data_IF_673878417034
#
_entry.id   IF_673878417034
#
_cell.length_a   1.000
_cell.length_b   1.000
_cell.length_c   1.000
_cell.angle_alpha   90.00
_cell.angle_beta   90.00
_cell.angle_gamma   90.00
#
_symmetry.space_group_name_H-M   'P 1'
#
loop_
_entity.id
_entity.type
_entity.pdbx_description
1 polymer ?
#
# COMPACT_ATOMS: atom_id res chain seq x y z
N UNK A 1 11.84 -15.66 33.08
CA UNK A 1 11.53 -14.27 32.58
C UNK A 1 11.30 -14.69 31.34
N UNK A 2 10.49 -14.05 30.80
CA UNK A 2 9.80 -14.57 29.67
C UNK A 2 9.83 -14.46 28.39
N UNK A 3 10.49 -14.86 27.47
CA UNK A 3 10.86 -14.66 26.02
C UNK A 3 9.50 -14.76 25.59
N UNK A 4 9.81 -13.54 24.61
CA UNK A 4 8.02 -13.12 23.98
C UNK A 4 8.48 -13.92 22.39
N UNK A 5 7.44 -15.41 22.52
CA UNK A 5 7.24 -15.88 21.35
C UNK A 5 6.51 -14.79 20.33
N UNK A 6 7.40 -14.96 19.38
CA UNK A 6 6.89 -14.23 17.98
C UNK A 6 6.65 -15.45 17.53
N UNK A 7 4.99 -15.21 17.86
CA UNK A 7 4.32 -16.16 16.82
C UNK A 7 4.83 -16.34 15.15
N UNK A 8 5.00 -17.05 14.53
CA UNK A 8 5.53 -17.76 13.32
C UNK A 8 4.21 -17.98 12.67
N UNK A 9 3.13 -16.75 11.86
CA UNK A 9 2.15 -17.03 11.26
C UNK A 9 2.64 -17.53 10.22
N UNK A 10 2.29 -18.61 9.47
CA UNK A 10 2.23 -19.28 8.79
C UNK A 10 2.06 -18.79 7.27
N UNK A 11 2.26 -18.46 6.27
CA UNK A 11 2.75 -17.84 4.88
C UNK A 11 1.02 -18.09 4.17
N UNK A 12 0.40 -19.22 4.82
CA UNK A 12 -1.35 -19.76 4.02
C UNK A 12 -1.96 -18.39 4.96
N UNK A 13 -1.76 -18.73 6.56
CA UNK A 13 -2.24 -17.59 7.25
C UNK A 13 -2.76 -16.45 6.90
N UNK A 14 -0.90 -15.68 6.59
CA UNK A 14 -1.00 -14.47 5.89
C UNK A 14 -2.00 -13.96 4.82
N UNK A 15 -2.42 -15.30 3.96
CA UNK A 15 -3.18 -14.95 2.85
C UNK A 15 -4.78 -14.87 3.10
N UNK A 16 -4.97 -15.27 4.30
CA UNK A 16 -6.30 -15.49 4.79
C UNK A 16 -7.14 -13.74 5.55
N UNK A 17 -5.65 -13.24 5.80
CA UNK A 17 -5.83 -12.40 6.34
C UNK A 17 -5.53 -10.92 5.87
N UNK A 18 -5.54 -10.47 4.10
CA UNK A 18 -5.49 -9.63 3.43
C UNK A 18 -6.54 -8.82 3.21
N UNK A 19 -7.45 -9.48 3.50
CA UNK A 19 -8.66 -8.49 3.77
C UNK A 19 -9.51 -8.20 4.96
N UNK A 20 -8.33 -8.02 5.98
CA UNK A 20 -8.68 -7.44 7.54
C UNK A 20 -8.74 -6.40 7.80
N UNK A 21 -9.33 -5.53 8.16
CA UNK A 21 -9.64 -3.71 8.11
C UNK A 21 -7.75 -3.52 8.79
N UNK A 22 -7.36 -4.34 9.55
CA UNK A 22 -6.09 -3.84 9.69
C UNK A 22 -4.75 -4.04 8.63
N UNK A 23 -5.64 -4.22 7.43
CA UNK A 23 -4.66 -4.24 6.24
C UNK A 23 -5.27 -3.09 5.64
N UNK A 24 -6.61 -2.27 5.99
CA UNK A 24 -7.20 -1.44 4.83
C UNK A 24 -6.90 -0.35 5.32
N UNK A 25 -6.71 0.80 4.21
CA UNK A 25 -7.50 1.95 4.70
C UNK A 25 -7.78 3.12 3.48
N UNK A 26 -8.46 4.34 3.74
CA UNK A 26 -9.01 4.64 2.93
C UNK A 26 -8.29 5.84 2.65
N UNK A 27 -8.24 6.13 0.95
CA UNK A 27 -7.09 7.17 0.73
C UNK A 27 -7.94 8.24 -0.42
N UNK A 28 -7.62 9.35 -0.73
CA UNK A 28 -8.08 10.23 -2.04
C UNK A 28 -7.62 9.74 -3.43
N UNK A 29 -7.97 9.40 -4.29
CA UNK A 29 -7.46 9.15 -5.24
C UNK A 29 -5.60 9.26 -5.74
N UNK A 30 -5.15 10.37 -5.71
CA UNK A 30 -3.97 10.63 -5.49
C UNK A 30 -2.94 9.78 -4.84
N UNK A 31 -3.82 10.12 -3.62
CA UNK A 31 -2.75 9.11 -2.51
C UNK A 31 -2.48 7.86 -2.85
N UNK A 32 -4.25 7.28 -3.18
CA UNK A 32 -4.20 5.48 -3.59
C UNK A 32 -3.06 5.32 -4.99
N UNK A 33 -3.12 6.16 -5.51
CA UNK A 33 -2.57 6.14 -7.00
C UNK A 33 -1.05 5.79 -6.46
N UNK A 34 -0.34 7.15 -5.55
CA UNK A 34 0.78 7.04 -5.76
C UNK A 34 1.47 5.81 -4.34
N UNK A 35 0.59 5.45 -3.35
CA UNK A 35 0.98 4.58 -2.65
C UNK A 35 1.15 3.24 -3.63
N UNK A 36 -0.04 2.66 -3.84
CA UNK A 36 -0.29 1.71 -4.72
C UNK A 36 1.53 1.02 -5.99
N UNK A 37 1.97 2.76 -6.64
CA UNK A 37 3.10 2.76 -7.00
C UNK A 37 4.24 2.43 -6.53
N UNK A 38 4.30 2.64 -4.95
CA UNK A 38 5.38 2.86 -4.03
C UNK A 38 5.93 4.05 -4.16
N UNK A 39 5.73 4.80 -4.90
CA UNK A 39 5.63 6.44 -5.15
C UNK A 39 5.62 7.38 -3.86
N UNK A 40 4.73 6.75 -3.08
CA UNK A 40 4.27 8.01 -1.58
C UNK A 40 4.87 6.44 -0.78
N UNK A 41 4.65 6.21 0.17
CA UNK A 41 5.34 5.26 1.03
C UNK A 41 5.17 6.14 2.80
N UNK A 42 4.51 5.19 3.63
CA UNK A 42 4.13 5.43 5.32
C UNK A 42 5.51 5.20 6.10
N UNK A 43 5.86 5.95 6.34
CA UNK A 43 7.39 5.78 7.59
C UNK A 43 6.96 6.08 9.10
N UNK A 44 6.59 4.87 9.82
CA UNK A 44 6.62 4.45 11.29
C UNK A 44 6.95 5.63 11.67
N UNK A 45 6.46 6.06 12.61
CA UNK A 45 8.01 7.20 13.68
C UNK A 45 7.08 6.54 15.37
N UNK A 46 8.37 6.66 16.16
CA UNK A 46 7.79 6.72 17.50
C UNK A 46 6.12 7.31 17.74
N UNK A 47 5.47 6.44 18.73
CA UNK A 47 4.26 6.96 19.30
C UNK A 47 2.90 6.16 18.46
N UNK A 48 1.88 5.58 19.00
CA UNK A 48 1.38 5.06 17.91
C UNK A 48 0.36 5.95 17.19
N UNK A 49 0.68 5.20 15.56
CA UNK A 49 0.11 5.42 14.43
C UNK A 49 -0.31 6.42 14.01
N UNK A 50 1.50 6.62 14.40
CA UNK A 50 1.71 8.04 13.71
C UNK A 50 2.83 7.96 12.32
N UNK A 51 2.44 8.71 11.46
CA UNK A 51 3.82 7.95 10.55
C UNK A 51 4.61 9.46 9.58
N UNK A 52 5.49 9.34 8.96
CA UNK A 52 6.05 10.26 8.53
C UNK A 52 5.78 10.35 6.63
N UNK A 53 4.89 10.69 6.18
CA UNK A 53 4.98 10.71 4.64
C UNK A 53 6.17 10.44 3.92
N UNK A 54 7.23 9.83 2.79
CA UNK A 54 7.96 9.60 2.13
C UNK A 54 7.54 9.92 0.55
N UNK A 55 7.98 10.46 -0.72
CA UNK A 55 7.81 10.63 -1.53
C UNK A 55 9.13 10.90 -2.76
N UNK A 56 9.14 10.38 -3.81
CA UNK A 56 10.18 10.12 -4.50
C UNK A 56 10.11 10.83 -5.65
N UNK A 57 8.73 11.09 -6.04
CA UNK A 57 8.49 11.80 -7.35
C UNK A 57 7.40 12.41 -7.09
N UNK A 58 6.94 13.55 -7.89
CA UNK A 58 5.55 14.50 -8.06
C UNK A 58 4.62 13.88 -7.62
N UNK A 59 3.67 14.10 -6.40
CA UNK A 59 2.74 13.27 -6.19
C UNK A 59 1.52 14.08 -6.51
N UNK A 60 1.76 14.93 -7.79
CA UNK A 60 0.48 15.72 -8.11
C UNK A 60 0.31 17.14 -7.12
N UNK A 61 -1.37 17.25 -6.86
CA UNK A 61 -2.00 18.26 -6.81
C UNK A 61 -2.05 18.48 -4.78
N UNK A 62 -1.38 16.91 -4.14
CA UNK A 62 -1.21 16.76 -2.66
C UNK A 62 0.31 17.51 -2.42
N UNK A 63 1.18 18.08 -3.30
CA UNK A 63 2.35 17.87 -3.30
C UNK A 63 2.61 19.47 -1.51
N UNK A 64 1.95 20.43 -1.92
CA UNK A 64 1.54 21.62 -0.94
C UNK A 64 1.30 21.16 0.57
N UNK A 65 0.25 20.36 -0.14
CA UNK A 65 -0.63 19.92 1.15
C UNK A 65 0.69 18.79 2.61
N UNK A 66 1.00 18.04 1.59
CA UNK A 66 1.96 17.23 2.25
C UNK A 66 3.76 18.04 2.76
N UNK A 67 3.88 19.40 1.86
CA UNK A 67 5.08 20.20 2.20
C UNK A 67 4.56 20.52 3.64
N UNK A 68 3.59 21.12 3.49
CA UNK A 68 2.95 21.64 5.06
C UNK A 68 2.47 20.91 6.11
N UNK A 69 2.14 19.60 5.67
CA UNK A 69 2.24 18.64 7.01
C UNK A 69 2.46 17.03 6.61
N UNK A 70 3.48 16.93 6.62
CA UNK A 70 4.47 16.05 6.20
C UNK A 70 4.09 14.74 7.09
N UNK A 71 3.56 15.24 8.15
CA UNK A 71 3.24 13.90 9.08
C UNK A 71 1.45 13.32 9.27
N UNK A 72 1.14 12.35 9.22
CA UNK A 72 -0.01 11.78 9.44
C UNK A 72 -0.08 11.14 10.77
N UNK A 73 -1.12 11.15 11.07
CA UNK A 73 -2.32 10.37 11.94
C UNK A 73 -3.35 9.57 11.83
N UNK A 74 -3.36 7.77 11.81
CA UNK A 74 -4.52 7.22 11.60
C UNK A 74 -5.65 7.63 12.93
N UNK A 75 -6.58 7.66 12.74
CA UNK A 75 -7.46 7.83 14.18
C UNK A 75 -8.75 7.18 13.49
N UNK A 76 -9.42 6.33 14.46
CA UNK A 76 -10.85 5.85 14.07
C UNK A 76 -12.09 7.06 14.20
N UNK A 77 -12.63 7.08 13.51
CA UNK A 77 -13.60 8.20 13.30
C UNK A 77 -14.94 7.29 13.18
N UNK A 78 -14.90 6.07 12.92
CA UNK A 78 -16.56 5.33 13.02
C UNK A 78 -17.10 5.31 14.15
N UNK A 79 -16.52 5.83 15.51
CA UNK A 79 -17.17 4.78 16.47
C UNK A 79 -16.97 3.87 17.15
N UNK A 80 -17.05 2.78 16.43
CA UNK A 80 -17.11 1.26 16.25
C UNK A 80 -15.61 0.89 16.46
N UNK A 81 -15.04 1.60 16.82
CA UNK A 81 -13.80 0.73 17.54
C UNK A 81 -12.95 -0.33 16.47
N UNK A 82 -13.30 0.53 14.76
CA UNK A 82 -12.94 -0.11 14.04
C UNK A 82 -11.39 -0.52 14.26
N UNK A 83 -10.46 -1.47 14.00
CA UNK A 83 -8.88 -1.41 13.85
C UNK A 83 -8.09 -0.78 12.88
N UNK A 84 -7.34 -0.28 13.62
CA UNK A 84 -6.67 0.74 12.73
C UNK A 84 -5.61 0.26 12.20
N UNK A 85 -4.91 1.04 11.00
CA UNK A 85 -4.15 -0.41 9.97
C UNK A 85 -2.76 -0.30 11.21
N UNK A 86 -2.12 -1.89 10.34
CA UNK A 86 -0.94 -2.37 11.34
C UNK A 86 0.31 -1.84 10.92
N UNK A 87 1.00 -1.23 12.12
CA UNK A 87 1.92 -0.39 11.34
C UNK A 87 2.91 -1.30 10.87
N UNK A 88 3.35 -2.60 10.71
CA UNK A 88 4.68 -3.22 10.49
C UNK A 88 3.88 -3.50 9.03
N UNK A 89 2.73 -3.38 8.69
CA UNK A 89 2.45 -3.31 6.71
C UNK A 89 2.64 -2.11 6.36
N UNK A 90 2.79 -0.74 6.59
CA UNK A 90 3.56 0.06 6.54
C UNK A 90 4.64 0.43 6.61
N UNK A 91 5.41 -0.23 7.41
CA UNK A 91 6.67 -0.91 7.62
C UNK A 91 7.56 -1.60 6.63
N UNK A 92 6.40 -2.25 5.93
CA UNK A 92 6.99 -3.52 5.02
C UNK A 92 6.34 -2.38 3.73
N UNK A 93 6.04 -2.07 3.56
CA UNK A 93 5.68 -1.16 2.52
C UNK A 93 6.48 -0.22 1.75
N UNK A 94 7.03 0.58 3.04
CA UNK A 94 7.49 1.47 3.22
C UNK A 94 9.40 1.29 2.60
N UNK A 95 9.71 -0.03 3.67
CA UNK A 95 10.82 -0.52 3.02
C UNK A 95 10.72 -1.45 1.77
N UNK A 96 9.91 -2.18 0.78
CA UNK A 96 9.64 -2.21 -0.68
C UNK A 96 10.13 -0.94 -1.49
N UNK A 97 9.35 -0.31 -1.23
CA UNK A 97 9.51 1.15 -1.96
C UNK A 97 10.45 2.31 -1.48
N UNK A 98 11.61 1.87 -0.80
CA UNK A 98 12.86 2.47 -0.52
C UNK A 98 13.59 1.69 -1.18
N UNK A 99 13.42 0.52 -1.65
CA UNK A 99 14.60 -0.90 -1.84
C UNK A 99 14.27 -0.77 -3.41
N UNK A 100 12.96 -0.36 -4.16
CA UNK A 100 12.65 0.00 -5.42
C UNK A 100 13.49 1.65 -5.71
N UNK A 101 13.23 2.28 -5.38
CA UNK A 101 13.56 3.95 -5.49
C UNK A 101 15.69 3.57 -5.66
N UNK A 102 16.33 3.05 -4.82
CA UNK A 102 17.30 2.69 -4.39
C UNK A 102 18.21 2.39 -5.30
N UNK A 103 17.52 1.14 -6.14
CA UNK A 103 17.67 0.40 -7.39
C UNK A 103 17.41 0.79 -8.58
N UNK A 104 16.47 1.88 -8.75
CA UNK A 104 16.06 2.34 -10.01
C UNK A 104 14.69 1.21 -10.50
N UNK A 105 14.83 -0.08 -9.97
CA UNK A 105 13.52 -0.93 -10.28
C UNK A 105 12.17 -0.52 -10.46
N UNK A 106 11.97 0.89 -9.97
CA UNK A 106 10.84 1.20 -9.66
C UNK A 106 10.13 1.63 -10.74
N UNK A 107 10.91 2.48 -11.92
CA UNK A 107 10.64 2.44 -13.18
C UNK A 107 9.53 1.02 -13.89
N UNK A 108 10.87 0.11 -14.04
CA UNK A 108 10.50 -1.19 -14.81
C UNK A 108 8.76 -1.67 -13.89
N UNK A 109 9.07 -1.75 -12.43
CA UNK A 109 7.37 -1.64 -12.18
C UNK A 109 6.34 -0.97 -12.41
N UNK A 110 6.46 0.64 -12.38
CA UNK A 110 5.44 1.16 -13.37
C UNK A 110 5.38 1.24 -14.66
N UNK A 111 6.04 0.46 -15.54
CA UNK A 111 6.25 0.41 -17.18
C UNK A 111 5.13 -0.91 -16.75
N UNK A 112 5.51 -1.83 -15.90
CA UNK A 112 4.69 -3.20 -15.56
C UNK A 112 3.48 -2.73 -15.50
N UNK A 113 2.82 -2.03 -14.53
CA UNK A 113 1.46 -1.59 -13.99
C UNK A 113 0.67 -1.28 -15.23
N UNK A 114 1.70 0.00 -16.13
CA UNK A 114 0.67 0.60 -17.32
C UNK A 114 0.32 -0.83 -18.50
N UNK A 115 1.63 -1.62 -18.67
CA UNK A 115 0.86 -2.80 -19.46
C UNK A 115 -0.14 -3.77 -19.04
N UNK A 116 0.02 -4.26 -17.52
CA UNK A 116 -0.93 -4.57 -16.89
C UNK A 116 -2.45 -3.94 -17.22
N UNK A 117 -2.49 -3.03 -16.64
CA UNK A 117 -3.48 -1.63 -16.64
C UNK A 117 -4.51 -2.07 -17.88
N UNK A 118 -3.51 -2.39 -19.38
CA UNK A 118 -3.78 -2.18 -20.72
C UNK A 118 -4.88 -3.25 -21.12
N UNK A 119 -3.69 -4.52 -20.54
CA UNK A 119 -4.50 -5.50 -20.60
C UNK A 119 -5.80 -6.56 -20.13
N UNK A 120 -6.11 -5.62 -18.73
CA UNK A 120 -7.15 -5.58 -17.67
C UNK A 120 -8.44 -4.56 -18.22
N UNK A 121 -8.53 -4.11 -19.22
CA UNK A 121 -9.74 -3.72 -19.66
C UNK A 121 -10.68 -4.71 -19.81
N UNK A 122 -11.36 -4.67 -18.70
CA UNK A 122 -12.94 -5.85 -18.67
C UNK A 122 -13.70 -4.78 -19.53
N UNK A 123 -14.55 -5.99 -20.41
CA UNK A 123 -15.41 -4.80 -21.37
C UNK A 123 -16.70 -4.48 -20.54
N UNK A 124 -16.87 -3.10 -20.84
CA UNK A 124 -17.81 -2.78 -20.08
C UNK A 124 -18.91 -3.18 -19.85
N UNK A 125 -19.54 -4.04 -21.17
CA UNK A 125 -20.74 -4.68 -21.03
C UNK A 125 -20.36 -6.36 -20.00
N UNK A 126 -19.47 -6.49 -19.21
CA UNK A 126 -19.42 -7.47 -18.60
C UNK A 126 -19.38 -8.90 -19.51
N UNK A 127 -18.77 -8.69 -20.94
CA UNK A 127 -18.52 -10.13 -21.33
C UNK A 127 -17.11 -10.65 -21.34
N UNK A 128 -16.48 -10.37 -20.61
CA UNK A 128 -14.34 -10.59 -20.52
C UNK A 128 -15.03 -11.77 -19.87
N UNK A 129 -14.18 -12.77 -21.35
CA UNK A 129 -13.72 -14.00 -20.91
C UNK A 129 -12.58 -14.72 -19.93
N UNK A 130 -12.57 -14.57 -19.10
CA UNK A 130 -11.21 -15.32 -18.05
C UNK A 130 -10.80 -15.73 -18.21
N UNK A 131 -10.84 -17.05 -18.81
CA UNK A 131 -10.03 -17.93 -19.45
C UNK A 131 -8.48 -17.54 -19.55
N UNK A 132 -8.67 -16.10 -20.71
CA UNK A 132 -7.35 -16.23 -21.12
C UNK A 132 -6.50 -15.16 -20.21
N UNK A 133 -6.86 -14.84 -19.30
CA UNK A 133 -6.29 -14.60 -17.78
C UNK A 133 -5.09 -15.63 -17.30
N UNK A 134 -5.72 -16.71 -17.51
CA UNK A 134 -5.16 -18.30 -17.21
C UNK A 134 -3.49 -18.79 -17.61
N UNK A 135 -3.82 -18.43 -18.74
CA UNK A 135 -2.91 -19.50 -20.05
C UNK A 135 -1.77 -18.09 -19.97
N UNK A 136 -1.42 -16.98 -19.98
CA UNK A 136 -0.42 -16.32 -19.72
C UNK A 136 0.52 -16.61 -18.89
N UNK A 137 0.96 -18.07 -18.77
CA UNK A 137 2.36 -18.24 -17.73
C UNK A 137 2.63 -19.29 -18.24
#
# INVERSE_FOLDING_TARGET
>A
MVTPTKLYVSPKQRLERINESSNLFTAADTVHNSFGRFNLALKPMPGQNKYRVKYWEAVGAILPFLEQYPEIQFIDQSGANTPIPDPDLFRTHYVIAQILHATGLGRALDEFFEEYSYLRCLASDGSTTLPFLIEAG
#
